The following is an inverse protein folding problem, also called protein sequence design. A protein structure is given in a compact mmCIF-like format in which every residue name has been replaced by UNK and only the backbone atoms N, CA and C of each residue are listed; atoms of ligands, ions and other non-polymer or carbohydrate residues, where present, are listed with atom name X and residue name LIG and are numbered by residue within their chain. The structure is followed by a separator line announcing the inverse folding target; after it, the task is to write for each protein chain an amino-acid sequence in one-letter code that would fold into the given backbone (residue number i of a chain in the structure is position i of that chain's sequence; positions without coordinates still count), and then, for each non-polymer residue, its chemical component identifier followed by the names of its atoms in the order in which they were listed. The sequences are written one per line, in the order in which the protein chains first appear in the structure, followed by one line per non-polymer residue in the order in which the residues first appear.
data_IF_623435155945
#
_entry.id   IF_623435155945
#
_cell.length_a   1.000
_cell.length_b   1.000
_cell.length_c   1.000
_cell.angle_alpha   90.00
_cell.angle_beta   90.00
_cell.angle_gamma   90.00
#
_symmetry.space_group_name_H-M   'P 1'
#
loop_
_entity.id
_entity.type
_entity.pdbx_description
1 polymer ?
#
# COMPACT_ATOMS: atom_id res chain seq x y z
N UNK A 1 -48.34 1.11 18.37
CA UNK A 1 -46.85 1.82 19.07
C UNK A 1 -46.10 0.38 19.18
N UNK A 2 -46.59 -0.60 19.21
CA UNK A 2 -45.63 -1.96 19.57
C UNK A 2 -44.29 -1.74 18.34
N UNK A 3 -44.70 -1.75 17.15
CA UNK A 3 -44.16 -1.80 15.80
C UNK A 3 -42.98 -0.66 16.15
N UNK A 4 -43.55 0.60 16.01
CA UNK A 4 -42.39 1.39 15.54
C UNK A 4 -41.36 1.64 16.54
N UNK A 5 -41.46 1.18 17.88
CA UNK A 5 -40.21 1.10 19.26
C UNK A 5 -39.44 -0.03 18.49
N UNK A 6 -39.71 -0.91 17.80
CA UNK A 6 -38.85 -2.32 17.20
C UNK A 6 -38.13 -2.17 16.49
N UNK A 7 -39.02 -0.67 15.68
CA UNK A 7 -37.82 -0.57 14.20
C UNK A 7 -36.96 0.57 14.63
N UNK A 8 -37.30 1.22 15.62
CA UNK A 8 -35.79 2.42 16.04
C UNK A 8 -34.63 1.52 16.70
N UNK A 9 -35.24 0.38 17.49
CA UNK A 9 -34.45 -0.34 18.08
C UNK A 9 -33.31 -0.99 17.08
N UNK A 10 -33.62 -1.92 16.06
CA UNK A 10 -33.32 -2.48 15.24
C UNK A 10 -32.39 -1.22 14.06
N UNK A 11 -32.70 -0.02 13.77
CA UNK A 11 -32.12 1.00 13.65
C UNK A 11 -30.88 1.39 13.88
N UNK A 12 -31.20 1.20 15.77
CA UNK A 12 -29.89 2.26 16.45
C UNK A 12 -29.24 0.83 16.67
N UNK A 13 -29.43 -0.49 16.78
CA UNK A 13 -28.21 -1.43 16.35
C UNK A 13 -27.83 -1.38 15.42
N UNK A 14 -27.87 -0.73 14.14
CA UNK A 14 -27.20 -0.98 13.19
C UNK A 14 -26.65 0.26 12.65
N UNK A 15 -27.03 1.30 13.90
CA UNK A 15 -25.81 2.46 13.49
C UNK A 15 -24.60 1.90 14.97
N UNK A 16 -24.96 1.70 15.56
CA UNK A 16 -24.61 1.47 16.71
C UNK A 16 -23.08 0.47 15.90
N UNK A 17 -23.36 -0.57 15.34
CA UNK A 17 -22.48 -1.78 14.67
C UNK A 17 -21.11 -0.77 13.75
N UNK A 18 -22.20 0.32 13.26
CA UNK A 18 -21.18 1.45 12.40
C UNK A 18 -20.22 1.88 12.91
N UNK A 19 -20.30 2.22 14.20
CA UNK A 19 -19.44 3.50 14.80
C UNK A 19 -18.34 2.42 15.24
N UNK A 20 -18.46 0.95 15.69
CA UNK A 20 -17.28 0.07 16.19
C UNK A 20 -16.12 -0.23 15.01
N UNK A 21 -17.09 -0.07 13.46
CA UNK A 21 -16.04 -0.41 12.40
C UNK A 21 -15.37 1.29 12.28
N UNK A 22 -15.28 2.20 12.35
CA UNK A 22 -15.07 3.19 12.60
C UNK A 22 -14.04 3.60 13.76
N UNK A 23 -13.79 2.80 14.38
CA UNK A 23 -12.76 3.35 15.35
C UNK A 23 -11.55 2.68 15.59
N UNK A 24 -11.95 1.39 14.65
CA UNK A 24 -10.37 0.99 14.08
C UNK A 24 -9.62 1.28 13.27
N UNK A 25 -10.57 1.77 12.15
CA UNK A 25 -9.40 2.75 11.00
C UNK A 25 -8.29 3.98 11.97
N UNK A 26 -8.72 4.54 13.00
CA UNK A 26 -7.73 5.94 13.67
C UNK A 26 -6.76 4.99 14.42
N UNK A 27 -6.85 4.28 14.40
CA UNK A 27 -5.99 3.20 15.10
C UNK A 27 -4.38 3.43 14.35
N UNK A 28 -4.36 2.85 13.10
CA UNK A 28 -3.22 3.16 12.02
C UNK A 28 -2.91 4.46 11.16
N UNK A 29 -2.53 5.35 12.24
CA UNK A 29 -2.05 6.78 12.33
C UNK A 29 -1.08 7.06 12.82
N UNK A 30 0.14 5.91 13.34
CA UNK A 30 1.19 5.59 14.27
C UNK A 30 2.29 5.72 12.73
N UNK A 31 2.78 6.89 13.10
CA UNK A 31 4.60 7.40 12.27
C UNK A 31 4.38 7.85 11.27
N UNK A 32 3.39 8.82 10.47
CA UNK A 32 3.54 9.23 9.13
C UNK A 32 4.01 10.11 8.93
N UNK A 33 5.16 10.84 9.77
CA UNK A 33 5.82 11.90 9.63
C UNK A 33 7.46 11.54 9.89
N UNK A 34 7.90 11.15 9.83
CA UNK A 34 9.82 10.62 9.97
C UNK A 34 10.24 10.24 8.43
N UNK A 35 10.78 10.51 7.83
CA UNK A 35 12.03 9.55 7.02
C UNK A 35 12.18 8.58 7.71
N UNK A 36 12.07 7.37 7.77
CA UNK A 36 12.29 5.80 8.40
C UNK A 36 14.24 5.88 7.63
N UNK A 37 15.15 5.72 8.65
CA UNK A 37 16.26 5.37 7.87
C UNK A 37 16.20 4.09 8.79
N UNK A 38 16.56 3.05 7.64
CA UNK A 38 16.79 1.81 8.55
C UNK A 38 18.01 1.11 8.40
N UNK A 39 19.14 0.79 9.23
CA UNK A 39 20.50 0.59 9.19
C UNK A 39 20.84 -1.20 9.39
N UNK A 40 20.90 -2.03 8.07
CA UNK A 40 21.07 -3.51 7.85
C UNK A 40 22.42 -4.04 7.67
N UNK A 41 23.56 -3.78 8.55
CA UNK A 41 24.67 -4.60 7.94
C UNK A 41 24.97 -4.54 9.41
N UNK A 42 26.30 -4.93 9.27
CA UNK A 42 27.48 -5.31 10.94
C UNK A 42 28.25 -4.15 10.58
N UNK A 43 28.83 -3.89 12.15
CA UNK A 43 29.97 -2.61 12.23
C UNK A 43 31.41 -2.21 11.42
N UNK A 44 31.58 -3.69 10.79
CA UNK A 44 32.16 -3.97 9.81
C UNK A 44 32.19 -3.64 8.60
N UNK A 45 31.07 -3.45 8.11
CA UNK A 45 30.54 -3.45 6.58
C UNK A 45 30.87 -2.21 6.07
N UNK A 46 30.97 -1.74 4.48
CA UNK A 46 30.20 -0.88 4.04
C UNK A 46 29.30 -0.64 3.68
N UNK A 47 28.64 0.18 3.86
CA UNK A 47 26.72 0.68 4.01
C UNK A 47 26.50 2.10 2.95
N UNK A 48 25.89 1.50 2.06
CA UNK A 48 25.47 2.15 0.73
C UNK A 48 23.63 2.47 1.27
N UNK A 49 23.53 4.23 0.83
CA UNK A 49 22.12 4.27 0.68
C UNK A 49 21.33 4.38 -0.60
N UNK A 50 20.20 3.59 0.27
CA UNK A 50 19.11 3.18 -1.40
C UNK A 50 18.00 3.84 -0.06
N UNK A 51 16.92 3.97 -1.62
CA UNK A 51 15.86 4.43 -0.92
C UNK A 51 14.76 3.43 -1.47
N UNK A 52 13.54 3.44 -0.86
CA UNK A 52 12.48 2.48 -1.31
C UNK A 52 11.08 3.26 -1.29
N UNK A 53 10.30 3.40 -2.59
CA UNK A 53 8.99 4.47 -2.82
C UNK A 53 7.82 3.41 -3.32
N UNK A 54 6.97 4.08 -2.74
CA UNK A 54 5.70 3.42 -3.05
C UNK A 54 4.90 2.32 -2.82
N UNK A 55 4.39 1.10 -3.23
CA UNK A 55 3.49 -0.02 -2.65
C UNK A 55 4.50 -1.01 -2.08
N UNK A 56 5.50 -0.81 -0.94
CA UNK A 56 5.98 -1.86 -0.24
C UNK A 56 5.26 -1.62 1.35
N UNK A 57 5.43 -2.66 2.19
CA UNK A 57 5.35 -2.49 3.41
C UNK A 57 6.21 -1.38 4.27
N UNK A 58 7.06 -1.08 4.36
CA UNK A 58 7.91 -0.21 4.93
C UNK A 58 8.62 0.72 3.46
N UNK A 59 8.14 1.81 3.22
CA UNK A 59 8.89 2.47 2.77
C UNK A 59 9.94 3.49 3.25
N UNK A 60 10.96 3.81 2.98
CA UNK A 60 11.97 4.31 3.90
C UNK A 60 13.43 4.53 2.58
N UNK A 61 14.17 5.01 3.75
CA UNK A 61 15.55 5.22 2.84
C UNK A 61 16.49 3.66 3.88
N UNK A 62 16.90 3.22 3.41
CA UNK A 62 18.40 1.93 3.67
C UNK A 62 19.66 2.41 3.86
N UNK A 63 20.09 1.77 5.15
CA UNK A 63 21.83 1.65 4.96
C UNK A 63 21.62 0.26 4.96
N UNK A 64 22.08 -0.42 3.47
CA UNK A 64 22.27 -1.83 3.04
C UNK A 64 23.93 -1.72 2.89
N UNK A 65 24.33 -3.02 2.97
CA UNK A 65 25.56 -3.34 2.37
C UNK A 65 25.82 -3.11 0.79
N UNK A 66 26.70 -2.71 0.30
CA UNK A 66 27.15 -2.90 -0.78
C UNK A 66 27.23 -3.74 -1.70
N UNK A 67 26.95 -4.89 -1.12
CA UNK A 67 26.57 -6.07 -2.67
C UNK A 67 24.76 -6.21 -2.43
N UNK A 68 24.03 -5.64 -1.93
CA UNK A 68 22.72 -6.20 -2.10
C UNK A 68 22.08 -6.04 -3.48
N UNK A 69 21.31 -6.98 -3.62
CA UNK A 69 20.49 -6.88 -5.18
C UNK A 69 18.99 -5.98 -4.60
N UNK A 70 18.18 -6.23 -5.86
CA UNK A 70 16.97 -5.73 -5.22
C UNK A 70 16.06 -6.37 -4.94
N UNK A 71 15.90 -7.77 -5.01
CA UNK A 71 14.91 -8.35 -3.67
C UNK A 71 15.21 -8.65 -2.58
N UNK A 72 16.52 -8.52 -1.94
CA UNK A 72 16.82 -8.42 -0.69
C UNK A 72 16.54 -7.08 -0.08
N UNK A 73 16.70 -5.87 -1.09
CA UNK A 73 16.06 -4.94 -0.54
C UNK A 73 14.82 -4.59 -0.29
N UNK A 74 14.19 -5.58 -1.42
CA UNK A 74 12.33 -5.32 -1.03
C UNK A 74 12.46 -6.48 0.36
N UNK A 75 13.00 -7.40 0.12
CA UNK A 75 12.53 -8.61 1.31
C UNK A 75 12.81 -7.46 2.61
N UNK A 76 13.85 -6.45 3.01
CA UNK A 76 14.53 -5.50 4.08
C UNK A 76 13.31 -4.99 3.81
N UNK A 77 12.68 -4.24 3.09
CA UNK A 77 11.16 -3.42 3.08
C UNK A 77 10.00 -3.70 3.87
N UNK A 78 10.00 -5.30 4.16
CA UNK A 78 9.17 -6.04 4.39
C UNK A 78 8.54 -6.80 3.41
N UNK A 79 8.95 -6.69 1.90
CA UNK A 79 8.14 -6.97 0.73
C UNK A 79 7.69 -6.35 -0.27
N UNK A 80 6.79 -6.17 -1.15
CA UNK A 80 5.75 -6.10 -1.97
C UNK A 80 4.13 -5.83 -1.34
N UNK A 81 3.36 -4.98 -1.13
CA UNK A 81 2.13 -4.86 -0.77
C UNK A 81 1.24 -5.63 -2.08
N UNK A 82 0.03 -6.34 -1.36
CA UNK A 82 -0.76 -7.22 -2.01
C UNK A 82 -1.02 -6.34 -3.42
N UNK A 83 -1.52 -5.03 -3.54
CA UNK A 83 -1.84 -4.16 -4.58
C UNK A 83 -0.02 -3.65 -5.47
N UNK A 84 1.02 -4.17 -5.00
CA UNK A 84 2.38 -4.02 -5.67
C UNK A 84 2.09 -4.68 -7.13
N UNK A 85 2.52 -3.47 -8.30
CA UNK A 85 3.08 -3.80 -9.56
C UNK A 85 4.33 -4.41 -9.66
N UNK A 86 4.38 -6.24 -9.66
CA UNK A 86 5.74 -6.71 -9.28
C UNK A 86 6.53 -6.29 -10.37
N UNK A 87 5.96 -6.86 -11.29
CA UNK A 87 6.10 -7.30 -12.84
C UNK A 87 7.09 -6.04 -13.59
N UNK A 88 7.04 -4.68 -12.56
CA UNK A 88 7.71 -3.61 -13.24
C UNK A 88 7.66 -2.46 -12.08
N UNK A 89 9.06 -3.12 -11.75
CA UNK A 89 9.51 -2.29 -10.80
C UNK A 89 10.53 -1.44 -11.52
N UNK A 90 10.28 0.22 -10.87
CA UNK A 90 11.89 0.86 -11.22
C UNK A 90 12.53 1.23 -10.50
N UNK A 91 14.02 0.85 -10.98
CA UNK A 91 15.17 1.39 -10.32
C UNK A 91 15.87 2.61 -11.01
N UNK A 92 15.86 3.75 -10.74
CA UNK A 92 16.11 5.40 -10.98
C UNK A 92 17.28 5.39 -10.48
N UNK A 93 18.96 5.86 -11.15
CA UNK A 93 19.96 5.91 -10.91
C UNK A 93 20.37 7.16 -11.29
N UNK A 94 21.08 7.48 -10.41
CA UNK A 94 21.74 9.12 -10.51
C UNK A 94 23.27 9.15 -10.87
N UNK A 95 23.75 9.39 -12.01
CA UNK A 95 25.15 9.64 -12.38
C UNK A 95 25.76 10.21 -11.32
N UNK A 96 27.45 10.32 -11.09
CA UNK A 96 27.14 11.21 -9.75
C UNK A 96 28.27 12.25 -11.20
N UNK A 97 28.14 11.89 -11.89
CA UNK A 97 29.36 13.21 -12.91
C UNK A 97 28.18 13.64 -14.07
N UNK A 98 26.99 13.68 -14.21
CA UNK A 98 26.05 14.17 -14.97
C UNK A 98 24.73 14.45 -14.79
N UNK A 99 24.30 15.13 -15.55
CA UNK A 99 22.64 15.30 -15.43
C UNK A 99 21.79 14.22 -16.74
N UNK A 100 22.55 13.04 -16.05
CA UNK A 100 21.51 11.95 -16.74
C UNK A 100 21.12 10.92 -15.35
N UNK A 101 19.93 11.08 -15.50
CA UNK A 101 19.37 9.67 -14.68
C UNK A 101 18.91 8.63 -15.62
N UNK A 102 19.88 7.25 -15.08
CA UNK A 102 18.78 5.77 -16.02
C UNK A 102 17.86 5.72 -14.86
N UNK A 103 16.76 5.00 -15.49
CA UNK A 103 15.85 4.46 -15.28
C UNK A 103 15.57 2.60 -15.99
N UNK A 104 15.88 1.67 -14.97
CA UNK A 104 15.99 0.49 -15.26
C UNK A 104 14.63 -0.04 -15.10
N UNK A 105 13.82 -0.81 -15.77
CA UNK A 105 12.54 -1.65 -15.54
C UNK A 105 12.87 -3.04 -15.38
N UNK A 106 12.38 -3.59 -13.71
CA UNK A 106 12.41 -4.79 -13.58
C UNK A 106 11.43 -5.48 -13.05
N UNK A 107 11.48 -6.69 -14.06
CA UNK A 107 10.30 -7.85 -13.73
C UNK A 107 11.04 -8.98 -12.32
N UNK A 108 10.33 -8.50 -11.43
CA UNK A 108 10.84 -9.69 -10.21
C UNK A 108 10.25 -10.91 -9.71
N UNK A 109 8.47 -10.58 -11.19
CA UNK A 109 7.77 -11.79 -11.18
C UNK A 109 8.62 -12.64 -11.99
N UNK A 110 9.28 -12.31 -12.63
CA UNK A 110 9.69 -12.88 -13.90
C UNK A 110 11.21 -13.92 -13.05
N UNK A 111 11.91 -13.20 -12.29
CA UNK A 111 12.86 -13.77 -11.55
C UNK A 111 12.95 -14.65 -10.51
N UNK A 112 11.44 -14.42 -10.06
CA UNK A 112 10.73 -15.30 -9.07
C UNK A 112 9.92 -16.55 -9.53
N UNK A 113 9.59 -16.78 -10.88
CA UNK A 113 9.18 -17.57 -11.24
C UNK A 113 10.46 -18.53 -12.47
N UNK A 114 11.57 -17.75 -13.04
CA UNK A 114 12.36 -18.76 -13.45
C UNK A 114 14.03 -18.45 -13.15
N UNK A 115 13.94 -17.50 -11.71
CA UNK A 115 15.42 -17.37 -11.10
C UNK A 115 16.48 -16.80 -12.16
N UNK A 116 15.99 -15.48 -13.55
CA UNK A 116 16.48 -15.33 -14.05
C UNK A 116 17.28 -14.02 -13.30
N UNK A 117 18.71 -13.88 -13.56
CA UNK A 117 19.30 -12.92 -12.77
C UNK A 117 19.53 -11.47 -12.98
N UNK A 118 19.11 -11.45 -14.67
CA UNK A 118 18.87 -10.44 -15.37
C UNK A 118 18.08 -9.32 -14.60
N UNK A 119 16.82 -10.00 -14.10
CA UNK A 119 15.41 -9.62 -13.34
C UNK A 119 16.24 -9.13 -11.62
N UNK A 120 16.86 -9.45 -11.24
CA UNK A 120 17.67 -9.25 -10.29
C UNK A 120 19.14 -8.17 -9.76
N UNK A 121 19.00 -6.88 -10.82
CA UNK A 121 20.33 -6.39 -10.43
C UNK A 121 20.99 -5.78 -9.20
N UNK A 122 22.22 -6.03 -9.35
CA UNK A 122 22.90 -4.97 -7.82
C UNK A 122 22.23 -3.33 -7.90
N UNK A 123 22.08 -3.31 -6.30
CA UNK A 123 21.86 -1.91 -6.65
C UNK A 123 23.22 -1.02 -6.16
N UNK A 124 23.34 0.28 -6.77
CA UNK A 124 24.37 1.04 -6.54
C UNK A 124 23.76 2.10 -5.54
N UNK A 125 24.83 3.18 -4.81
CA UNK A 125 24.83 4.41 -3.43
C UNK A 125 23.64 5.13 -4.62
N UNK A 126 22.73 5.55 -3.66
CA UNK A 126 22.05 6.36 -3.94
C UNK A 126 20.51 5.82 -5.08
N UNK A 127 20.89 4.79 -5.54
CA UNK A 127 19.80 4.56 -6.03
C UNK A 127 18.16 4.15 -5.47
N UNK A 128 17.38 4.60 -6.28
CA UNK A 128 15.55 4.75 -5.74
C UNK A 128 14.89 3.84 -6.42
N UNK A 129 14.66 2.73 -5.65
CA UNK A 129 13.67 1.65 -5.96
C UNK A 129 12.22 2.24 -6.04
N UNK A 130 11.20 2.15 -7.10
CA UNK A 130 10.17 3.17 -7.23
C UNK A 130 8.81 1.84 -6.95
N UNK A 131 7.95 1.18 -6.11
CA UNK A 131 7.38 0.19 -6.86
C UNK A 131 5.68 0.76 -6.90
N UNK A 132 5.18 0.73 -8.24
CA UNK A 132 4.02 1.25 -8.25
C UNK A 132 2.86 0.31 -8.26
N UNK A 133 1.78 0.98 -7.79
CA UNK A 133 0.75 -0.11 -7.58
C UNK A 133 -0.24 -0.62 -8.78
N UNK A 134 -0.67 -1.46 -8.90
CA UNK A 134 -1.79 -2.55 -9.83
C UNK A 134 -2.85 -0.91 -9.46
N UNK A 135 -3.69 -1.31 -11.07
CA UNK A 135 -5.05 0.09 -11.20
C UNK A 135 -6.00 -1.04 -10.82
N UNK A 136 -6.39 -2.13 -10.83
CA UNK A 136 -6.85 -2.59 -9.69
C UNK A 136 -7.26 -2.26 -7.99
N UNK A 137 -6.08 -1.50 -7.53
CA UNK A 137 -6.46 -0.57 -6.82
C UNK A 137 -7.91 0.50 -6.67
N UNK A 138 -7.20 1.32 -8.12
CA UNK A 138 -8.33 2.29 -8.41
C UNK A 138 -9.88 1.60 -8.26
N UNK A 139 -9.76 0.50 -8.93
CA UNK A 139 -10.92 -0.25 -9.20
C UNK A 139 -11.97 -0.29 -8.31
N UNK A 140 -11.26 -0.83 -7.01
CA UNK A 140 -11.51 -2.01 -5.72
C UNK A 140 -12.42 -0.66 -5.07
N UNK A 141 -11.42 0.95 -4.57
CA UNK A 141 -11.64 1.92 -4.35
C UNK A 141 -13.19 2.60 -4.77
N UNK A 142 -13.27 2.37 -6.11
CA UNK A 142 -14.59 2.61 -6.97
C UNK A 142 -15.88 1.71 -6.62
N UNK A 143 -15.69 0.70 -6.36
CA UNK A 143 -16.55 -0.41 -5.97
C UNK A 143 -16.62 -0.45 -4.84
N UNK A 144 -16.02 -0.09 -3.78
CA UNK A 144 -16.38 0.40 -2.45
C UNK A 144 -17.28 1.33 -2.18
N UNK A 145 -16.77 2.76 -2.90
CA UNK A 145 -17.73 3.92 -2.90
C UNK A 145 -19.43 4.06 -3.44
N UNK A 146 -18.88 2.87 -4.78
CA UNK A 146 -20.67 2.20 -5.05
C UNK A 146 -21.12 1.66 -4.35
N UNK A 147 -20.75 0.50 -3.97
CA UNK A 147 -21.95 -0.06 -2.91
C UNK A 147 -21.91 0.51 -1.47
N UNK A 148 -21.12 1.88 -1.13
CA UNK A 148 -21.72 2.20 0.12
C UNK A 148 -22.88 3.42 -0.82
N UNK A 149 -22.80 4.27 -1.65
CA UNK A 149 -24.41 4.92 -2.46
C UNK A 149 -25.28 4.24 -2.69
N UNK A 150 -25.13 3.22 -2.95
CA UNK A 150 -26.05 1.89 -3.13
C UNK A 150 -26.99 1.91 -1.67
N UNK A 151 -26.63 1.89 -0.87
CA UNK A 151 -26.55 1.25 0.81
C UNK A 151 -27.27 2.35 0.88
N UNK A 152 -26.86 3.53 1.14
CA UNK A 152 -27.37 4.76 1.36
C UNK A 152 -29.20 4.87 0.64
N UNK A 153 -29.21 4.67 -0.80
CA UNK A 153 -30.45 4.71 -1.66
C UNK A 153 -31.30 3.87 -0.97
N UNK A 154 -30.93 2.83 -0.91
CA UNK A 154 -31.74 1.55 -0.49
C UNK A 154 -32.31 1.86 0.94
N UNK A 155 -31.78 2.35 1.57
CA UNK A 155 -32.42 3.11 2.93
C UNK A 155 -33.01 4.26 2.73
N UNK A 156 -32.69 4.72 2.11
CA UNK A 156 -33.80 5.96 2.12
C UNK A 156 -35.15 5.54 1.29
N UNK A 157 -35.17 4.61 0.36
CA UNK A 157 -35.87 4.21 -0.23
C UNK A 157 -37.01 3.77 0.48
N UNK A 158 -36.30 2.42 1.59
CA UNK A 158 -37.08 1.92 2.82
C UNK A 158 -37.69 2.66 3.41
N UNK A 159 -37.02 3.84 4.14
CA UNK A 159 -37.79 4.74 4.64
C UNK A 159 -38.75 5.34 4.13
N UNK A 160 -39.38 5.49 3.28
CA UNK A 160 -39.92 6.29 2.31
C UNK A 160 -41.35 5.36 2.30
N UNK A 161 -40.94 4.00 2.10
CA UNK A 161 -41.77 3.01 1.69
C UNK A 161 -42.11 2.86 3.15
N UNK A 162 -42.05 2.77 4.34
CA UNK A 162 -42.43 2.65 5.66
C UNK A 162 -43.35 3.89 5.92
N UNK A 163 -43.14 5.07 5.91
CA UNK A 163 -43.20 6.72 6.17
C UNK A 163 -44.49 7.07 5.37
N UNK A 164 -44.77 6.32 3.87
CA UNK A 164 -45.74 6.19 3.20
C UNK A 164 -47.12 5.24 3.61
N UNK A 165 -46.91 4.18 4.87
CA UNK A 165 -47.99 3.30 5.29
C UNK A 165 -48.60 3.51 6.45
N UNK A 166 -48.66 4.93 6.87
CA UNK A 166 -49.87 5.31 8.20
C UNK A 166 -51.02 6.45 7.14
#
# INVERSE_FOLDING_TARGET
MKRASRFILIVCIFWAFNQIAFAQAISSTGNAGRAAQYFLGNQDQVLMAVNVWGFVNVPGQYMVPLETDLVSLLSYAGGPREDARIKRIRVVRVEAEGDTSQVIDVDVKDFVDTGDLEENPMLLPGDTVVVSGTTFHLVNKIFELGFRIAMIVQAIYLAQWYAGRD
#
